data_IF_789320191190
#
_entry.id   IF_789320191190
#
_cell.length_a   1.000
_cell.length_b   1.000
_cell.length_c   1.000
_cell.angle_alpha   90.00
_cell.angle_beta   90.00
_cell.angle_gamma   90.00
#
_symmetry.space_group_name_H-M   'P 1'
#
loop_
_entity.id
_entity.type
_entity.pdbx_description
1 polymer ?
#
# COMPACT_ATOMS: atom_id res chain seq x y z
N UNK A 1 29.66 -63.11 32.22
CA UNK A 1 28.96 -64.27 32.58
C UNK A 1 27.61 -63.79 33.78
N UNK A 2 26.52 -63.30 33.42
CA UNK A 2 25.35 -64.07 33.96
C UNK A 2 24.41 -63.14 33.56
N UNK A 3 23.31 -63.72 33.06
CA UNK A 3 21.84 -62.84 32.16
C UNK A 3 20.99 -62.76 32.84
N UNK A 4 20.35 -61.39 32.97
CA UNK A 4 18.91 -61.16 33.06
C UNK A 4 17.98 -62.10 32.76
N UNK A 5 16.99 -62.42 33.63
CA UNK A 5 15.74 -63.31 33.16
C UNK A 5 14.81 -62.66 32.16
N UNK A 6 14.91 -63.42 31.54
CA UNK A 6 13.77 -62.83 30.57
C UNK A 6 12.40 -63.15 30.78
N UNK A 7 12.05 -62.64 30.36
CA UNK A 7 9.82 -62.52 30.62
C UNK A 7 9.41 -63.86 29.46
N UNK A 8 9.81 -64.84 30.09
CA UNK A 8 8.92 -66.02 28.87
C UNK A 8 9.07 -67.44 29.74
N UNK A 9 8.27 -67.77 30.45
CA UNK A 9 7.58 -68.72 30.62
C UNK A 9 5.97 -68.92 31.37
N UNK A 10 5.03 -68.29 31.11
CA UNK A 10 3.32 -68.16 31.22
C UNK A 10 3.06 -69.16 29.95
N UNK A 11 3.20 -69.90 29.63
CA UNK A 11 2.51 -70.76 29.12
C UNK A 11 1.93 -72.22 29.88
N UNK A 12 1.23 -71.89 30.69
CA UNK A 12 0.46 -73.40 31.43
C UNK A 12 -0.84 -72.90 31.40
N UNK A 13 -2.14 -73.31 31.31
CA UNK A 13 -3.60 -73.26 32.24
C UNK A 13 -3.12 -73.72 33.38
N UNK A 14 -3.74 -73.04 34.30
CA UNK A 14 -3.59 -72.87 35.47
C UNK A 14 -5.07 -74.15 36.08
N UNK A 15 -4.75 -75.65 36.32
CA UNK A 15 -5.32 -76.35 36.59
C UNK A 15 -5.47 -76.61 37.57
N UNK A 16 -6.74 -76.45 38.19
CA UNK A 16 -7.03 -76.66 39.74
C UNK A 16 -6.82 -78.26 39.92
N UNK A 17 -6.59 -79.00 40.99
CA UNK A 17 -6.50 -79.93 41.60
C UNK A 17 -7.39 -80.04 43.31
N UNK A 18 -8.33 -80.59 43.55
CA UNK A 18 -8.54 -80.80 44.65
C UNK A 18 -8.09 -81.37 45.52
N UNK A 19 -7.40 -80.75 46.14
CA UNK A 19 -6.35 -81.77 47.98
C UNK A 19 -7.98 -81.70 48.64
N UNK A 20 -8.15 -83.22 48.17
CA UNK A 20 -9.11 -83.28 49.49
C UNK A 20 -8.55 -83.43 51.02
N UNK A 21 -7.76 -82.94 51.28
CA UNK A 21 -7.71 -83.38 53.16
C UNK A 21 -8.58 -83.02 53.90
N UNK A 22 -9.54 -83.18 54.46
CA UNK A 22 -10.01 -83.65 55.89
C UNK A 22 -9.32 -84.02 56.80
N UNK A 23 -9.23 -83.40 58.10
CA UNK A 23 -9.04 -83.71 59.33
C UNK A 23 -10.05 -82.97 60.36
N UNK A 24 -11.77 -83.05 60.42
CA UNK A 24 -12.27 -83.16 61.37
C UNK A 24 -11.82 -81.92 62.70
N UNK A 25 -12.50 -81.10 63.23
CA UNK A 25 -13.27 -80.99 64.78
C UNK A 25 -13.43 -79.54 65.00
N UNK A 26 -14.65 -79.57 65.38
CA UNK A 26 -14.76 -78.39 66.76
C UNK A 26 -15.36 -76.92 66.29
N UNK A 27 -16.70 -77.11 66.03
CA UNK A 27 -17.78 -75.99 67.00
C UNK A 27 -17.15 -74.74 67.29
N UNK A 28 -17.99 -73.67 67.30
CA UNK A 28 -18.02 -72.32 68.28
C UNK A 28 -18.77 -70.90 66.98
N UNK A 29 -20.01 -71.01 67.67
CA UNK A 29 -20.58 -69.83 67.22
C UNK A 29 -21.34 -69.43 65.94
N UNK A 30 -22.63 -69.83 65.99
CA UNK A 30 -23.59 -69.77 65.18
C UNK A 30 -24.17 -68.56 64.46
N UNK A 31 -24.17 -67.10 64.84
CA UNK A 31 -24.68 -66.11 64.26
C UNK A 31 -23.68 -65.43 63.77
N UNK A 32 -21.77 -65.28 63.73
CA UNK A 32 -21.18 -64.46 62.81
C UNK A 32 -21.43 -65.60 61.82
N UNK A 33 -21.82 -67.10 62.07
CA UNK A 33 -21.46 -67.45 60.59
C UNK A 33 -22.56 -67.72 59.81
N UNK A 34 -24.23 -67.41 60.04
CA UNK A 34 -25.29 -67.17 59.61
C UNK A 34 -24.83 -65.39 58.50
N UNK A 35 -24.19 -64.95 59.13
CA UNK A 35 -24.13 -63.06 58.29
C UNK A 35 -22.86 -63.44 57.75
N UNK A 36 -21.90 -64.30 57.99
CA UNK A 36 -21.15 -64.66 56.99
C UNK A 36 -21.37 -65.47 55.91
N UNK A 37 -22.50 -66.48 55.71
CA UNK A 37 -22.96 -66.89 55.06
C UNK A 37 -23.85 -66.24 53.71
N UNK A 38 -24.59 -65.55 54.51
CA UNK A 38 -25.50 -65.42 53.71
C UNK A 38 -25.13 -63.99 52.86
N UNK A 39 -23.69 -63.49 53.60
CA UNK A 39 -22.72 -61.91 52.38
C UNK A 39 -22.27 -63.37 51.36
N UNK A 40 -21.37 -64.31 51.70
CA UNK A 40 -21.20 -65.43 51.07
C UNK A 40 -22.05 -65.64 49.66
N UNK A 41 -22.93 -65.79 50.15
CA UNK A 41 -24.33 -66.36 48.99
C UNK A 41 -24.34 -65.18 48.04
N UNK A 42 -24.81 -64.05 48.70
CA UNK A 42 -25.19 -62.60 47.70
C UNK A 42 -23.88 -62.48 46.80
N UNK A 43 -22.75 -62.42 47.31
CA UNK A 43 -21.05 -61.93 46.86
C UNK A 43 -20.85 -63.33 45.24
N UNK A 44 -21.58 -64.57 45.86
CA UNK A 44 -21.00 -65.46 44.94
C UNK A 44 -22.70 -65.40 43.90
N UNK A 45 -24.09 -65.10 44.20
CA UNK A 45 -24.60 -64.95 43.37
C UNK A 45 -24.28 -63.81 42.15
N UNK A 46 -23.58 -62.41 42.78
CA UNK A 46 -22.97 -61.39 42.04
C UNK A 46 -22.02 -61.48 41.37
N UNK A 47 -21.27 -62.42 41.68
CA UNK A 47 -19.86 -63.28 40.59
C UNK A 47 -20.95 -63.91 39.24
N UNK A 48 -21.88 -64.31 39.95
CA UNK A 48 -22.55 -65.60 39.20
C UNK A 48 -22.95 -64.60 38.04
N UNK A 49 -23.65 -63.41 38.46
CA UNK A 49 -24.64 -62.30 37.11
C UNK A 49 -23.20 -61.69 35.96
N UNK A 50 -22.51 -61.20 37.30
CA UNK A 50 -20.85 -60.68 36.05
C UNK A 50 -20.14 -61.67 35.18
N UNK A 51 -20.40 -63.10 35.63
CA UNK A 51 -19.84 -63.94 34.71
C UNK A 51 -20.30 -64.25 33.89
N UNK A 52 -21.69 -64.22 33.71
CA UNK A 52 -22.81 -64.96 32.75
C UNK A 52 -22.99 -63.46 32.03
N UNK A 53 -22.75 -61.80 32.42
CA UNK A 53 -22.78 -60.85 32.07
C UNK A 53 -21.34 -60.63 31.07
N UNK A 54 -20.50 -61.29 31.13
CA UNK A 54 -19.03 -61.31 30.56
C UNK A 54 -19.41 -62.32 29.38
N UNK A 55 -20.12 -63.43 29.39
CA UNK A 55 -19.96 -64.39 28.61
C UNK A 55 -20.62 -63.78 27.69
N UNK A 56 -21.99 -63.44 27.73
CA UNK A 56 -22.30 -62.33 27.03
C UNK A 56 -21.86 -61.75 25.87
N UNK A 57 -21.28 -61.01 26.52
CA UNK A 57 -20.20 -59.38 25.46
C UNK A 57 -18.94 -60.14 24.83
N UNK A 58 -18.65 -61.66 25.88
CA UNK A 58 -17.79 -62.27 24.96
C UNK A 58 -18.38 -62.77 23.25
N UNK A 59 -19.72 -63.38 23.42
CA UNK A 59 -20.00 -64.14 22.37
C UNK A 59 -20.84 -62.81 21.40
N UNK A 60 -21.14 -61.35 22.01
CA UNK A 60 -21.34 -60.26 21.02
C UNK A 60 -20.18 -60.26 19.95
N UNK A 61 -19.23 -59.85 21.24
CA UNK A 61 -17.76 -59.48 20.60
C UNK A 61 -17.60 -60.60 18.90
N UNK A 62 -17.34 -61.74 19.94
CA UNK A 62 -17.43 -62.65 18.74
C UNK A 62 -18.67 -62.85 17.24
N UNK A 63 -19.58 -62.71 17.57
CA UNK A 63 -20.31 -62.57 16.90
C UNK A 63 -20.62 -60.72 15.76
N UNK A 64 -20.02 -60.19 16.03
CA UNK A 64 -19.85 -58.94 15.29
C UNK A 64 -18.54 -58.98 14.63
N UNK A 65 -17.37 -59.33 15.43
CA UNK A 65 -16.06 -60.00 14.85
C UNK A 65 -16.44 -60.78 13.27
N UNK A 66 -17.01 -62.16 13.87
CA UNK A 66 -17.25 -62.91 12.72
C UNK A 66 -18.17 -62.33 11.32
N UNK A 67 -19.48 -61.72 11.81
CA UNK A 67 -20.27 -60.85 11.22
C UNK A 67 -19.44 -59.98 9.92
N UNK A 68 -18.15 -59.04 10.97
CA UNK A 68 -17.30 -58.17 9.96
C UNK A 68 -16.62 -59.06 9.18
N UNK A 69 -15.83 -60.12 9.58
CA UNK A 69 -15.06 -61.03 9.17
C UNK A 69 -15.34 -62.11 7.77
N UNK A 70 -16.66 -62.45 7.80
CA UNK A 70 -17.25 -62.80 6.90
C UNK A 70 -17.67 -62.63 5.53
N UNK A 71 -17.79 -60.76 5.94
CA UNK A 71 -18.36 -60.19 4.97
C UNK A 71 -17.58 -59.72 4.26
N UNK A 72 -15.96 -59.46 4.57
CA UNK A 72 -14.95 -58.69 3.77
C UNK A 72 -13.24 -59.66 4.37
N UNK A 73 -12.92 -60.58 4.12
CA UNK A 73 -11.44 -61.39 4.73
C UNK A 73 -10.63 -59.99 5.20
N UNK A 74 -10.29 -60.36 6.47
CA UNK A 74 -9.25 -59.48 7.14
C UNK A 74 -8.19 -59.23 6.04
N UNK A 75 -7.53 -59.66 5.25
CA UNK A 75 -6.85 -59.19 4.11
C UNK A 75 -6.70 -58.16 2.93
N UNK A 76 -8.73 -58.28 2.80
CA UNK A 76 -8.87 -57.39 1.78
C UNK A 76 -9.37 -55.97 2.86
N UNK A 77 -9.34 -55.82 3.80
CA UNK A 77 -10.01 -54.37 4.81
C UNK A 77 -8.15 -54.00 4.40
N UNK A 78 -7.07 -54.70 4.83
CA UNK A 78 -5.63 -54.17 5.19
C UNK A 78 -5.01 -53.85 3.44
N UNK A 79 -5.58 -54.82 2.58
CA UNK A 79 -5.11 -54.30 1.36
C UNK A 79 -5.90 -53.38 0.29
N UNK A 80 -7.23 -52.94 0.27
CA UNK A 80 -8.26 -51.84 0.50
C UNK A 80 -7.54 -50.20 0.85
N UNK A 81 -7.35 -50.39 2.38
CA UNK A 81 -6.07 -49.28 2.99
C UNK A 81 -4.65 -48.71 2.15
N UNK A 82 -3.58 -50.19 1.75
CA UNK A 82 -2.80 -49.91 1.50
C UNK A 82 -2.64 -49.35 0.14
N UNK A 83 -3.85 -50.14 -0.68
CA UNK A 83 -4.23 -49.61 -2.64
C UNK A 83 -4.68 -47.84 -2.39
N UNK A 84 -5.34 -46.96 -0.97
CA UNK A 84 -6.14 -45.81 -0.32
C UNK A 84 -4.23 -45.21 -0.62
N UNK A 85 -3.84 -45.64 0.48
CA UNK A 85 -2.28 -44.93 1.06
C UNK A 85 -1.29 -44.84 -0.28
N UNK A 86 -1.33 -45.79 -1.39
CA UNK A 86 -0.40 -45.69 -2.51
C UNK A 86 -0.76 -44.71 -3.30
N UNK A 87 -2.33 -44.78 -3.46
CA UNK A 87 -3.12 -43.82 -4.35
C UNK A 87 -2.75 -42.28 -3.99
N UNK A 88 -3.21 -41.85 -2.26
CA UNK A 88 -3.04 -40.79 -2.04
C UNK A 88 -1.55 -40.50 -2.16
N UNK A 89 -0.45 -41.69 -1.72
CA UNK A 89 0.85 -40.97 -2.00
C UNK A 89 1.62 -40.61 -3.15
N UNK A 90 0.97 -41.03 -4.15
CA UNK A 90 1.28 -40.66 -5.83
C UNK A 90 0.79 -39.03 -6.02
N UNK A 91 -0.60 -38.96 -5.39
CA UNK A 91 -1.30 -37.46 -5.53
C UNK A 91 -0.95 -36.65 -4.93
N UNK A 92 -0.17 -36.95 -3.68
CA UNK A 92 0.32 -35.75 -2.83
C UNK A 92 2.22 -35.88 -3.72
N UNK A 93 3.06 -36.56 -4.17
CA UNK A 93 4.13 -36.60 -5.12
C UNK A 93 3.67 -35.73 -6.45
N UNK A 94 2.82 -36.15 -6.52
CA UNK A 94 2.02 -35.27 -7.90
C UNK A 94 2.01 -33.93 -7.66
N UNK A 95 1.44 -33.64 -6.58
CA UNK A 95 0.75 -32.06 -6.03
C UNK A 95 2.73 -31.92 -5.70
N UNK A 96 3.37 -32.22 -4.97
CA UNK A 96 4.24 -31.78 -4.72
C UNK A 96 5.53 -31.47 -6.15
N UNK A 97 5.61 -32.22 -7.05
CA UNK A 97 6.19 -31.98 -8.71
C UNK A 97 5.40 -30.68 -8.91
N UNK A 98 3.59 -30.76 -8.93
CA UNK A 98 3.13 -29.23 -9.68
C UNK A 98 3.72 -27.99 -8.90
N UNK A 99 3.37 -27.90 -7.36
CA UNK A 99 4.23 -27.42 -6.40
C UNK A 99 5.28 -26.54 -6.62
N UNK A 100 6.61 -27.27 -6.83
CA UNK A 100 7.83 -27.03 -7.38
C UNK A 100 7.75 -26.78 -8.87
N UNK A 101 7.09 -26.93 -9.50
CA UNK A 101 7.51 -26.29 -11.00
C UNK A 101 6.33 -25.01 -11.06
N UNK A 102 5.56 -25.07 -10.43
CA UNK A 102 4.42 -23.35 -10.37
C UNK A 102 6.08 -21.77 -9.59
N UNK A 103 6.18 -22.65 -8.07
CA UNK A 103 7.28 -22.29 -7.80
C UNK A 103 8.50 -21.56 -8.65
N UNK A 104 8.92 -22.22 -9.69
CA UNK A 104 9.85 -22.20 -10.65
C UNK A 104 9.85 -21.33 -11.71
N UNK A 105 8.33 -21.00 -12.02
CA UNK A 105 7.26 -20.51 -12.86
C UNK A 105 7.29 -19.79 -12.41
N UNK A 106 7.15 -18.74 -11.36
CA UNK A 106 6.72 -17.84 -10.36
C UNK A 106 8.02 -16.80 -10.06
N UNK A 107 8.87 -17.59 -10.31
CA UNK A 107 10.42 -17.04 -9.85
C UNK A 107 10.97 -16.47 -11.48
N UNK A 108 10.49 -17.22 -12.43
CA UNK A 108 10.86 -16.26 -13.67
C UNK A 108 10.08 -15.48 -14.35
N UNK A 109 8.63 -15.49 -13.94
CA UNK A 109 7.87 -14.59 -14.08
C UNK A 109 8.07 -13.69 -13.28
N UNK A 110 8.28 -13.68 -11.52
CA UNK A 110 8.84 -12.08 -11.16
C UNK A 110 10.14 -11.56 -11.46
N UNK A 111 11.21 -12.60 -12.09
CA UNK A 111 12.17 -12.07 -12.66
C UNK A 111 12.26 -11.28 -13.55
N UNK A 112 11.59 -12.08 -15.29
CA UNK A 112 11.12 -11.01 -15.83
C UNK A 112 10.26 -9.61 -15.38
N UNK A 113 9.11 -10.01 -14.49
CA UNK A 113 8.46 -8.64 -14.07
C UNK A 113 9.44 -7.71 -13.47
N UNK A 114 10.44 -7.93 -12.35
CA UNK A 114 11.54 -6.48 -11.76
C UNK A 114 12.36 -6.28 -12.85
N UNK A 115 13.08 -7.33 -13.96
CA UNK A 115 13.58 -6.73 -14.98
C UNK A 115 13.21 -5.57 -16.08
N UNK A 116 11.78 -5.64 -16.39
CA UNK A 116 10.54 -4.90 -16.76
C UNK A 116 10.43 -3.53 -15.93
N UNK A 117 9.99 -3.95 -14.75
CA UNK A 117 10.00 -2.57 -14.07
C UNK A 117 11.30 -1.48 -14.14
N UNK A 118 12.14 -2.30 -13.33
CA UNK A 118 13.87 -1.62 -13.95
C UNK A 118 13.90 -0.54 -14.83
N UNK A 119 14.01 -1.52 -15.87
CA UNK A 119 13.66 -0.77 -16.79
C UNK A 119 12.90 0.39 -17.55
N UNK A 120 11.79 -0.09 -17.25
CA UNK A 120 10.53 1.22 -17.51
C UNK A 120 10.83 2.72 -16.47
N UNK A 121 11.25 2.10 -14.94
CA UNK A 121 11.37 3.37 -14.07
C UNK A 121 12.96 3.78 -14.34
N UNK A 122 14.18 3.23 -15.23
CA UNK A 122 14.92 4.26 -16.05
C UNK A 122 14.64 5.16 -17.16
N UNK A 123 13.67 4.35 -17.79
CA UNK A 123 13.24 5.21 -18.43
C UNK A 123 12.37 6.38 -18.35
N UNK A 124 11.28 6.29 -17.40
CA UNK A 124 10.65 6.80 -17.06
C UNK A 124 11.22 8.23 -16.07
N UNK A 125 12.78 7.93 -15.45
CA UNK A 125 13.59 9.23 -15.25
C UNK A 125 13.67 9.70 -16.35
N UNK A 126 14.39 9.25 -17.18
CA UNK A 126 15.12 9.87 -18.41
C UNK A 126 13.91 10.49 -19.01
N UNK A 127 12.42 9.72 -19.44
CA UNK A 127 11.32 10.96 -19.83
C UNK A 127 11.45 12.12 -18.68
N UNK A 128 11.12 12.02 -17.56
CA UNK A 128 11.22 13.10 -17.12
C UNK A 128 12.02 14.07 -17.01
N UNK A 129 13.37 13.84 -16.90
CA UNK A 129 14.29 14.81 -17.04
C UNK A 129 14.64 15.50 -18.74
N UNK A 130 14.33 14.55 -19.68
CA UNK A 130 14.16 15.12 -21.20
C UNK A 130 12.93 16.57 -20.94
N UNK A 131 11.77 16.11 -20.57
CA UNK A 131 10.38 17.08 -20.61
C UNK A 131 10.89 18.07 -19.37
N UNK A 132 11.80 17.72 -18.61
CA UNK A 132 12.31 19.47 -17.68
C UNK A 132 13.12 20.05 -18.59
N UNK A 133 13.94 19.04 -19.11
CA UNK A 133 14.86 19.91 -20.25
C UNK A 133 13.90 20.88 -21.03
N UNK A 134 13.05 20.36 -21.93
CA UNK A 134 11.85 20.93 -22.64
C UNK A 134 11.33 22.18 -22.57
N UNK A 135 10.75 21.50 -20.82
CA UNK A 135 10.34 23.02 -20.20
C UNK A 135 11.02 24.44 -19.79
N UNK A 136 12.58 23.86 -19.78
CA UNK A 136 13.33 25.04 -19.34
C UNK A 136 13.90 25.42 -20.98
N UNK A 137 14.01 25.25 -21.73
CA UNK A 137 14.54 25.74 -23.22
C UNK A 137 12.88 26.38 -23.69
N UNK A 138 11.81 25.29 -23.20
CA UNK A 138 10.89 26.44 -23.44
C UNK A 138 10.67 27.96 -22.82
N UNK A 139 11.17 27.91 -21.55
CA UNK A 139 11.46 28.88 -20.25
C UNK A 139 11.99 30.13 -20.96
N UNK A 140 13.46 29.36 -21.19
CA UNK A 140 14.55 30.17 -21.82
C UNK A 140 13.99 30.83 -23.26
N UNK A 141 13.47 30.41 -23.78
CA UNK A 141 13.13 30.89 -25.15
C UNK A 141 12.14 32.40 -24.97
N UNK A 142 10.84 31.68 -24.39
CA UNK A 142 10.04 32.34 -23.73
C UNK A 142 10.68 34.40 -22.93
N UNK A 143 11.74 33.45 -22.24
CA UNK A 143 12.52 34.71 -21.81
C UNK A 143 13.20 35.67 -22.67
N UNK A 144 13.77 35.04 -24.31
CA UNK A 144 14.68 35.75 -24.84
C UNK A 144 13.34 36.44 -25.96
N UNK A 145 12.01 35.80 -26.70
CA UNK A 145 11.33 36.64 -27.10
C UNK A 145 10.54 37.72 -26.19
N UNK A 146 10.22 37.34 -24.96
CA UNK A 146 10.28 38.60 -24.00
C UNK A 146 10.69 39.77 -24.27
N UNK A 147 12.55 39.78 -23.88
CA UNK A 147 13.75 40.64 -23.93
C UNK A 147 13.65 41.49 -25.38
N UNK A 148 13.80 40.90 -26.17
CA UNK A 148 13.26 41.24 -27.83
C UNK A 148 11.84 42.06 -27.90
N UNK A 149 11.16 41.50 -27.65
CA UNK A 149 9.86 42.43 -27.76
C UNK A 149 9.49 42.71 -26.93
N UNK A 150 10.06 43.25 -26.01
CA UNK A 150 9.82 44.84 -24.92
C UNK A 150 10.88 45.87 -26.10
N UNK A 151 11.57 45.64 -26.12
CA UNK A 151 12.52 46.48 -26.20
C UNK A 151 12.35 47.27 -27.83
N UNK A 152 11.66 45.92 -28.64
CA UNK A 152 11.32 46.23 -30.17
C UNK A 152 9.37 47.78 -29.65
N UNK A 153 8.93 46.82 -28.67
CA UNK A 153 7.66 47.57 -28.41
C UNK A 153 8.21 48.69 -27.81
N UNK A 154 9.19 48.96 -26.98
CA UNK A 154 9.83 50.36 -26.37
C UNK A 154 9.78 51.57 -27.97
N UNK A 155 10.27 51.16 -28.58
CA UNK A 155 11.25 51.54 -29.62
C UNK A 155 9.90 52.39 -30.39
N UNK A 156 8.93 51.39 -30.77
CA UNK A 156 7.59 51.76 -31.78
C UNK A 156 6.65 52.61 -30.46
N UNK A 157 6.76 52.69 -29.72
CA UNK A 157 6.17 53.38 -28.81
C UNK A 157 4.71 53.01 -28.54
N UNK A 158 4.74 51.21 -28.91
CA UNK A 158 3.83 50.51 -28.28
C UNK A 158 3.69 50.22 -26.81
N UNK A 159 3.23 51.05 -25.95
CA UNK A 159 3.00 50.87 -24.28
C UNK A 159 2.45 49.13 -24.20
N UNK A 160 1.34 49.29 -24.63
CA UNK A 160 0.66 47.99 -24.36
C UNK A 160 1.03 46.62 -24.55
N UNK A 161 2.00 46.20 -26.22
CA UNK A 161 2.53 45.75 -26.20
C UNK A 161 3.66 44.80 -25.14
N UNK A 162 4.44 45.90 -24.81
CA UNK A 162 5.85 46.00 -23.94
C UNK A 162 4.82 45.98 -22.54
N UNK A 163 4.00 46.08 -21.42
CA UNK A 163 3.39 45.60 -20.55
C UNK A 163 2.91 44.61 -21.26
N UNK A 164 2.38 43.74 -21.92
CA UNK A 164 2.16 42.29 -22.24
C UNK A 164 3.17 41.39 -21.96
N UNK A 165 4.29 41.83 -22.59
CA UNK A 165 5.70 41.08 -22.71
C UNK A 165 6.36 41.22 -20.91
N UNK A 166 6.36 42.17 -20.64
CA UNK A 166 6.53 42.78 -18.97
C UNK A 166 5.78 41.66 -18.25
N UNK A 167 4.45 41.68 -18.45
CA UNK A 167 3.70 40.86 -17.98
C UNK A 167 4.10 38.95 -17.83
N UNK A 168 4.18 38.77 -18.82
CA UNK A 168 4.60 37.85 -19.07
C UNK A 168 5.67 37.18 -18.90
N UNK A 169 6.88 38.42 -18.69
CA UNK A 169 8.50 37.96 -17.69
C UNK A 169 7.50 37.87 -16.74
N UNK A 170 7.15 38.60 -15.45
CA UNK A 170 7.08 38.42 -14.34
C UNK A 170 6.17 37.01 -14.15
N UNK A 171 5.03 36.37 -15.00
CA UNK A 171 4.91 35.10 -14.65
C UNK A 171 5.79 34.19 -15.21
N UNK A 172 6.68 34.56 -15.60
CA UNK A 172 7.83 33.52 -16.06
C UNK A 172 9.10 33.88 -14.83
N UNK A 173 9.10 34.70 -13.76
CA UNK A 173 10.07 34.61 -13.18
C UNK A 173 10.02 34.02 -11.77
N UNK A 174 8.90 34.04 -11.46
CA UNK A 174 7.96 33.15 -10.41
C UNK A 174 8.63 31.67 -10.48
N UNK A 175 8.53 30.87 -11.63
CA UNK A 175 8.72 29.59 -12.09
C UNK A 175 10.15 29.50 -12.52
N UNK A 176 10.97 30.54 -12.86
CA UNK A 176 12.14 30.35 -13.68
C UNK A 176 13.15 30.36 -12.20
N UNK A 177 12.97 31.48 -11.27
CA UNK A 177 13.75 31.82 -10.16
C UNK A 177 13.78 30.67 -9.24
N UNK A 178 12.85 29.55 -9.32
CA UNK A 178 13.23 28.43 -8.53
C UNK A 178 13.96 27.62 -9.27
N UNK A 179 14.41 27.43 -10.32
CA UNK A 179 14.97 26.52 -11.11
C UNK A 179 16.48 26.93 -11.28
N UNK A 180 16.83 28.54 -11.31
CA UNK A 180 18.08 28.80 -11.84
C UNK A 180 19.18 28.69 -10.71
N UNK A 181 18.99 28.33 -9.55
CA UNK A 181 19.21 27.86 -8.56
C UNK A 181 20.51 26.97 -8.46
N UNK A 182 19.91 25.83 -9.65
CA UNK A 182 20.42 24.64 -9.67
C UNK A 182 21.80 24.56 -10.84
N UNK A 183 22.01 25.68 -11.50
CA UNK A 183 22.58 25.53 -12.80
C UNK A 183 23.53 26.25 -12.87
N UNK A 184 24.77 25.99 -11.98
CA UNK A 184 26.31 25.99 -12.48
C UNK A 184 26.76 26.05 -14.26
N UNK A 185 25.98 26.78 -15.18
CA UNK A 185 26.36 26.45 -16.24
C UNK A 185 26.84 28.09 -16.68
N UNK A 186 28.45 28.07 -16.46
CA UNK A 186 28.93 29.52 -16.48
C UNK A 186 28.92 30.35 -17.57
N UNK A 187 28.57 29.47 -18.95
CA UNK A 187 28.10 29.99 -20.09
C UNK A 187 27.04 30.50 -20.77
N UNK A 188 25.95 29.84 -20.39
CA UNK A 188 24.28 30.36 -20.67
C UNK A 188 24.08 31.04 -19.50
N UNK A 189 24.35 30.68 -18.23
CA UNK A 189 24.18 31.78 -17.04
C UNK A 189 24.37 33.28 -17.81
N UNK A 190 25.14 33.81 -18.35
CA UNK A 190 25.25 34.82 -19.08
C UNK A 190 24.45 35.44 -20.10
N UNK A 191 24.36 34.67 -20.77
CA UNK A 191 23.09 34.98 -21.82
C UNK A 191 21.90 35.68 -20.83
N UNK A 192 21.34 34.81 -19.79
CA UNK A 192 20.16 34.78 -19.64
C UNK A 192 20.40 36.06 -18.50
N UNK A 193 21.46 36.13 -17.89
CA UNK A 193 21.27 37.54 -16.53
C UNK A 193 21.03 38.37 -17.25
N UNK A 194 21.74 38.67 -18.71
CA UNK A 194 21.65 39.90 -19.04
C UNK A 194 20.19 40.06 -19.96
N UNK A 195 19.61 39.41 -20.43
CA UNK A 195 18.00 38.75 -20.95
C UNK A 195 17.22 39.59 -19.61
N UNK A 196 17.58 39.38 -18.36
CA UNK A 196 16.62 39.28 -17.20
C UNK A 196 17.30 41.38 -16.69
N UNK A 197 18.55 41.31 -17.45
CA UNK A 197 18.57 42.74 -16.66
C UNK A 197 18.10 43.68 -17.46
N UNK A 198 17.74 43.31 -18.74
CA UNK A 198 17.49 44.00 -20.21
C UNK A 198 16.45 44.03 -19.73
N UNK A 199 15.44 43.59 -19.39
CA UNK A 199 14.20 43.19 -18.87
C UNK A 199 13.21 44.07 -18.01
N UNK A 200 14.43 44.18 -16.99
CA UNK A 200 13.70 44.74 -15.43
C UNK A 200 14.55 46.36 -15.62
N UNK A 201 15.50 46.24 -16.68
CA UNK A 201 15.94 47.63 -17.37
C UNK A 201 14.62 48.32 -17.81
N UNK A 202 14.19 47.33 -18.61
CA UNK A 202 12.85 48.12 -19.74
C UNK A 202 11.44 48.59 -19.09
N UNK A 203 11.38 47.22 -17.91
CA UNK A 203 9.88 47.14 -17.14
C UNK A 203 10.11 48.34 -16.34
N UNK A 204 11.04 49.37 -15.62
CA UNK A 204 11.53 50.25 -14.68
C UNK A 204 11.49 51.39 -15.53
N UNK A 205 11.95 51.72 -16.88
CA UNK A 205 11.59 52.44 -18.13
C UNK A 205 10.20 52.60 -18.14
N UNK A 206 9.22 51.02 -18.28
CA UNK A 206 7.87 51.60 -18.84
C UNK A 206 6.83 51.83 -17.74
N UNK A 207 7.11 51.80 -16.72
CA UNK A 207 6.91 52.36 -15.08
C UNK A 207 7.19 53.76 -15.77
N UNK A 208 7.90 54.34 -15.84
CA UNK A 208 8.16 55.49 -15.99
C UNK A 208 7.28 56.57 -16.77
N UNK A 209 7.51 56.02 -17.93
CA UNK A 209 6.79 56.30 -19.14
C UNK A 209 5.31 56.17 -19.20
N UNK A 210 4.87 54.89 -18.62
CA UNK A 210 3.29 55.50 -17.89
C UNK A 210 2.73 56.08 -17.34
N UNK A 211 4.06 56.50 -16.05
CA UNK A 211 3.15 57.25 -14.94
C UNK A 211 3.35 58.92 -15.83
N UNK A 212 4.44 59.06 -16.48
CA UNK A 212 4.28 60.88 -16.96
C UNK A 212 3.04 60.62 -18.18
N UNK A 213 2.88 59.66 -18.97
CA UNK A 213 1.96 59.69 -19.85
C UNK A 213 0.02 59.95 -19.14
N UNK A 214 -0.09 59.22 -18.33
CA UNK A 214 -1.10 59.49 -17.10
C UNK A 214 -1.47 60.37 -16.79
N UNK A 215 -0.33 60.98 -15.92
CA UNK A 215 -0.64 62.32 -15.77
C UNK A 215 -0.56 63.18 -17.01
N UNK A 216 -0.16 63.20 -17.98
CA UNK A 216 -0.35 64.35 -18.82
C UNK A 216 -1.77 63.96 -19.47
N UNK A 217 -2.24 62.73 -19.17
CA UNK A 217 -3.75 62.68 -20.08
C UNK A 217 -4.64 63.44 -18.67
N UNK A 218 -4.60 62.91 -17.56
CA UNK A 218 -5.37 63.90 -16.43
C UNK A 218 -5.23 65.09 -16.84
N UNK A 219 -3.92 66.51 -17.51
CA UNK A 219 -4.23 67.21 -16.94
C UNK A 219 -4.43 68.16 -19.01
N UNK A 220 -4.70 67.17 -19.68
CA UNK A 220 -5.84 67.31 -21.15
C UNK A 220 -6.68 66.56 -20.67
N UNK A 221 -7.19 65.91 -19.76
CA UNK A 221 -8.68 65.56 -19.68
C UNK A 221 -9.10 64.44 -20.66
N UNK A 222 -7.91 63.66 -20.92
CA UNK A 222 -8.61 62.87 -21.96
C UNK A 222 -8.76 61.51 -21.23
N UNK A 223 -9.84 61.44 -21.44
CA UNK A 223 -10.79 60.47 -20.55
C UNK A 223 -10.11 58.28 -21.16
N UNK A 224 -10.38 58.91 -22.44
CA UNK A 224 -9.82 57.96 -23.30
C UNK A 224 -8.29 56.70 -23.18
N UNK A 225 -7.37 58.26 -23.20
CA UNK A 225 -5.85 57.53 -22.96
C UNK A 225 -5.84 57.58 -21.36
N UNK A 226 -6.74 58.35 -20.23
CA UNK A 226 -6.53 57.88 -19.25
C UNK A 226 -6.83 56.18 -18.74
N UNK A 227 -8.20 55.64 -19.32
CA UNK A 227 -8.13 54.71 -19.70
C UNK A 227 -7.32 53.52 -19.76
N UNK A 228 -6.41 53.78 -20.81
CA UNK A 228 -6.01 52.72 -21.47
C UNK A 228 -4.48 52.28 -20.86
N UNK A 229 -3.96 53.90 -20.05
CA UNK A 229 -3.06 53.83 -19.49
C UNK A 229 -3.18 53.31 -17.94
N UNK A 230 -4.35 53.17 -17.60
CA UNK A 230 -4.87 52.71 -15.99
C UNK A 230 -4.86 51.77 -16.14
N UNK A 231 -5.21 50.53 -17.46
CA UNK A 231 -4.88 49.01 -17.65
C UNK A 231 -3.63 48.43 -18.15
N UNK A 232 -2.43 49.64 -17.91
CA UNK A 232 -1.45 48.78 -18.10
C UNK A 232 -0.97 48.77 -16.77
N UNK A 233 -1.12 49.62 -15.49
CA UNK A 233 -0.53 49.43 -13.83
C UNK A 233 -0.86 47.96 -13.74
N UNK A 234 -2.04 47.56 -13.84
CA UNK A 234 -2.24 46.06 -13.50
C UNK A 234 -1.17 44.64 -13.93
N UNK A 235 -1.15 45.06 -15.38
CA UNK A 235 -0.04 44.02 -16.37
C UNK A 235 1.25 43.87 -15.77
N UNK A 236 1.69 45.36 -15.39
CA UNK A 236 3.59 45.78 -14.65
C UNK A 236 3.39 45.08 -13.20
N UNK A 237 2.18 44.73 -12.90
CA UNK A 237 1.88 44.85 -11.24
C UNK A 237 2.53 45.38 -10.04
N UNK A 238 1.95 47.33 -11.07
CA UNK A 238 1.83 48.00 -9.99
C UNK A 238 0.79 48.69 -9.88
N UNK A 239 -0.25 47.96 -9.20
CA UNK A 239 -1.49 48.41 -9.03
C UNK A 239 -1.83 49.53 -8.03
N UNK A 240 -0.72 49.99 -7.36
CA UNK A 240 -0.92 50.84 -5.81
C UNK A 240 -0.23 51.95 -6.76
N UNK A 241 0.44 52.38 -7.50
CA UNK A 241 0.67 53.69 -7.92
C UNK A 241 -0.58 53.83 -8.78
N UNK A 242 -0.56 52.78 -9.47
CA UNK A 242 -2.22 53.41 -11.08
C UNK A 242 -3.24 53.51 -9.56
N UNK A 243 -3.56 53.06 -8.91
CA UNK A 243 -5.28 53.23 -7.66
C UNK A 243 -4.65 54.57 -6.94
N UNK A 244 -3.25 55.21 -6.74
CA UNK A 244 -3.38 56.60 -6.16
C UNK A 244 -3.64 57.83 -6.57
N UNK A 245 -2.73 56.97 -7.80
CA UNK A 245 -2.82 58.33 -8.98
C UNK A 245 -4.68 58.50 -9.67
N UNK A 246 -5.00 57.54 -9.58
CA UNK A 246 -6.66 57.86 -10.40
C UNK A 246 -7.18 58.13 -9.25
N UNK A 247 -7.63 57.90 -7.70
CA UNK A 247 -7.80 58.55 -6.44
C UNK A 247 -7.56 59.68 -6.46
N UNK A 248 -6.04 60.29 -6.65
CA UNK A 248 -6.04 61.66 -6.84
C UNK A 248 -6.84 62.21 -7.51
N UNK A 249 -6.86 61.68 -8.71
CA UNK A 249 -7.60 62.27 -10.04
C UNK A 249 -9.28 62.59 -9.73
N UNK A 250 -9.71 61.50 -9.00
CA UNK A 250 -11.18 61.45 -8.46
C UNK A 250 -11.49 62.70 -7.85
N UNK A 251 -10.72 63.09 -6.46
CA UNK A 251 -10.71 63.70 -5.74
C UNK A 251 -10.88 65.09 -6.20
N UNK A 252 -9.85 65.59 -6.93
CA UNK A 252 -9.75 66.63 -7.78
C UNK A 252 -10.79 66.95 -8.34
N UNK A 253 -11.52 65.73 -9.12
CA UNK A 253 -12.69 66.27 -9.82
C UNK A 253 -14.06 66.03 -9.40
N UNK A 254 -14.12 65.59 -8.16
CA UNK A 254 -14.98 65.85 -7.03
C UNK A 254 -15.09 67.68 -6.46
N UNK A 255 -13.93 67.77 -6.39
CA UNK A 255 -13.85 69.40 -5.73
C UNK A 255 -14.03 70.21 -6.60
N UNK A 256 -14.04 70.25 -8.00
CA UNK A 256 -14.04 71.01 -9.24
C UNK A 256 -15.63 70.54 -9.20
N UNK A 257 -16.47 69.28 -9.13
CA UNK A 257 -17.80 68.94 -9.19
C UNK A 257 -18.77 69.78 -8.02
N UNK A 258 -18.02 69.98 -6.91
CA UNK A 258 -18.74 70.71 -5.90
C UNK A 258 -18.53 72.38 -5.72
N UNK A 259 -17.55 72.59 -6.35
CA UNK A 259 -17.55 74.17 -6.75
C UNK A 259 -17.99 74.92 -7.05
N UNK A 260 -18.61 73.91 -8.56
CA UNK A 260 -19.72 74.43 -10.16
C UNK A 260 -21.07 74.28 -9.20
N UNK A 261 -21.47 72.84 -8.41
CA UNK A 261 -22.58 72.87 -7.79
C UNK A 261 -23.05 74.00 -6.62
N UNK A 262 -21.85 74.26 -6.30
CA UNK A 262 -21.79 75.59 -4.90
C UNK A 262 -21.69 76.74 -5.18
N UNK A 263 -21.99 77.01 -6.65
CA UNK A 263 -22.31 78.90 -7.26
C UNK A 263 -23.90 78.65 -7.70
#
# INVERSE_FOLDING_TARGET
>A
MLSEPTFNDIKRPLVWEPTNHIPSNQKSKNEDEEDFSDLLTDLRSELQTARDAEERILKDIQNELGRTGAAIGDKDVMHTFDLALSRLNNQIECVEIDSRQLANNLRVVSGLAEKISSKVSALDVAKSRVVECLQRVSDLRDLRTCAEGVEIAMQHENYEEAAKHIHRFLALDSAVFKMGEQIDAKDAGHSMKYSYEILRQAAGNLIGIIEKKFDTAVLSNDTASMERYFKLFPLINEHTSGLQRFGKYLCTKIEKLGDDNYK
#
